data_IF_482240555661
#
_entry.id   IF_482240555661
#
_cell.length_a   1.000
_cell.length_b   1.000
_cell.length_c   1.000
_cell.angle_alpha   90.00
_cell.angle_beta   90.00
_cell.angle_gamma   90.00
#
_symmetry.space_group_name_H-M   'P 1'
#
loop_
_entity.id
_entity.type
_entity.pdbx_description
1 polymer ?
#
# COMPACT_ATOMS: atom_id res chain seq x y z
N UNK A 1 4.39 19.42 57.02
CA UNK A 1 3.60 19.80 55.62
C UNK A 1 2.53 19.72 55.91
N UNK A 2 1.24 20.73 55.55
CA UNK A 2 -0.08 20.77 55.56
C UNK A 2 -0.82 20.10 54.39
N UNK A 3 -1.62 19.70 54.90
CA UNK A 3 -3.03 19.33 53.86
C UNK A 3 -3.44 20.39 52.53
N UNK A 4 -3.09 21.69 53.20
CA UNK A 4 -3.53 22.03 52.11
C UNK A 4 -2.33 22.84 50.88
N UNK A 5 -1.01 22.61 51.42
CA UNK A 5 0.06 22.84 50.53
C UNK A 5 -0.04 21.17 49.64
N UNK A 6 -0.36 20.24 50.05
CA UNK A 6 -0.20 19.17 49.61
C UNK A 6 -1.29 19.10 48.26
N UNK A 7 -2.25 19.71 48.66
CA UNK A 7 -3.82 20.25 47.45
C UNK A 7 -3.25 21.13 46.42
N UNK A 8 -2.47 22.35 46.91
CA UNK A 8 -2.14 22.91 45.89
C UNK A 8 -1.09 22.50 44.90
N UNK A 9 0.12 21.57 45.12
CA UNK A 9 1.12 21.89 44.37
C UNK A 9 0.10 20.34 42.94
N UNK A 10 -0.71 19.75 43.77
CA UNK A 10 -1.40 18.36 43.02
C UNK A 10 -2.02 18.85 41.95
N UNK A 11 -3.02 20.66 42.36
CA UNK A 11 -3.54 21.41 41.48
C UNK A 11 -3.01 21.95 40.12
N UNK A 12 -1.87 22.37 40.56
CA UNK A 12 -0.85 22.97 40.02
C UNK A 12 -0.54 21.82 38.69
N UNK A 13 0.22 20.69 39.18
CA UNK A 13 0.86 19.57 38.97
C UNK A 13 -0.14 19.02 37.69
N UNK A 14 -1.15 18.43 38.47
CA UNK A 14 -2.59 18.48 36.53
C UNK A 14 -2.75 19.16 36.08
N UNK A 15 -2.76 20.24 36.23
CA UNK A 15 -2.75 21.49 35.69
C UNK A 15 -1.83 21.50 34.55
N UNK A 16 -0.66 21.86 34.81
CA UNK A 16 0.62 21.32 33.54
C UNK A 16 0.42 19.90 33.01
N UNK A 17 0.23 19.37 33.88
CA UNK A 17 0.15 17.56 32.97
C UNK A 17 -0.83 17.77 31.82
N UNK A 18 -1.96 17.84 31.98
CA UNK A 18 -2.97 18.37 30.87
C UNK A 18 -2.74 18.96 30.12
N UNK A 19 -2.43 20.37 29.69
CA UNK A 19 -1.67 21.05 28.68
C UNK A 19 -0.32 20.25 27.76
N UNK A 20 0.65 19.66 28.71
CA UNK A 20 1.33 19.11 27.79
C UNK A 20 0.83 17.48 27.89
N UNK A 21 0.21 17.32 28.11
CA UNK A 21 -0.56 15.91 27.07
C UNK A 21 -1.47 16.32 26.51
N UNK A 22 -2.39 17.54 25.96
CA UNK A 22 -2.73 17.75 25.68
C UNK A 22 -1.91 18.50 24.00
N UNK A 23 -1.00 18.93 24.12
CA UNK A 23 0.06 19.27 23.38
C UNK A 23 0.64 18.27 22.71
N UNK A 24 1.03 17.11 23.15
CA UNK A 24 1.99 15.77 22.83
C UNK A 24 0.44 15.02 21.60
N UNK A 25 -0.52 14.85 22.54
CA UNK A 25 -1.72 14.51 21.56
C UNK A 25 -2.07 14.86 20.13
N UNK A 26 -1.96 16.74 20.35
CA UNK A 26 -2.05 17.46 18.72
C UNK A 26 -0.95 17.46 18.17
N UNK A 27 0.27 17.41 18.62
CA UNK A 27 1.26 16.80 17.90
C UNK A 27 1.41 15.34 16.88
N UNK A 28 0.63 14.26 17.59
CA UNK A 28 0.65 13.18 17.82
C UNK A 28 -0.53 13.31 16.36
N UNK A 29 -1.83 13.69 16.38
CA UNK A 29 -2.60 14.04 15.49
C UNK A 29 -2.12 14.33 14.09
N UNK A 30 -1.48 15.41 14.26
CA UNK A 30 -0.46 16.05 12.85
C UNK A 30 0.15 15.26 12.62
N UNK A 31 0.70 14.22 13.03
CA UNK A 31 2.21 13.52 12.22
C UNK A 31 0.94 12.23 11.38
N UNK A 32 0.67 11.33 12.34
CA UNK A 32 -0.68 10.85 11.79
C UNK A 32 -1.36 11.31 10.43
N UNK A 33 -1.98 12.55 10.44
CA UNK A 33 -2.83 13.25 9.35
C UNK A 33 -1.71 13.61 8.52
N UNK A 34 0.00 13.70 8.16
CA UNK A 34 0.71 13.89 7.33
C UNK A 34 0.95 12.49 6.84
N UNK A 35 1.24 11.40 7.84
CA UNK A 35 1.61 10.21 6.82
C UNK A 35 0.16 9.67 6.12
N UNK A 36 -1.09 9.75 6.54
CA UNK A 36 -2.18 9.62 5.86
C UNK A 36 -2.44 10.35 4.71
N UNK A 37 -2.02 11.41 4.82
CA UNK A 37 -1.88 12.37 3.45
C UNK A 37 -0.90 11.60 2.20
N UNK A 38 0.62 11.50 2.63
CA UNK A 38 1.33 11.22 1.98
C UNK A 38 1.07 9.87 1.47
N UNK A 39 0.28 8.18 1.82
CA UNK A 39 -0.42 6.99 1.98
C UNK A 39 -0.98 7.24 0.71
N UNK A 40 -2.19 8.17 1.04
CA UNK A 40 -3.18 8.76 -0.23
C UNK A 40 -2.70 9.45 -1.54
N UNK A 41 -1.81 10.23 -1.49
CA UNK A 41 -0.91 10.71 -2.49
C UNK A 41 -0.08 9.83 -3.32
N UNK A 42 0.38 8.72 -2.76
CA UNK A 42 1.24 7.32 -3.04
C UNK A 42 -0.32 6.79 -4.13
N UNK A 43 -0.93 5.98 -3.09
CA UNK A 43 -2.65 5.90 -3.71
C UNK A 43 -3.00 6.39 -5.06
N UNK A 44 -3.20 7.67 -4.95
CA UNK A 44 -3.45 8.20 -6.40
C UNK A 44 -2.70 8.14 -7.28
N UNK A 45 -1.37 8.16 -7.51
CA UNK A 45 -0.70 8.30 -8.28
C UNK A 45 -0.20 7.12 -8.62
N UNK A 46 -0.43 6.20 -8.15
CA UNK A 46 -0.69 4.37 -8.06
C UNK A 46 -1.73 4.02 -9.31
N UNK A 47 -2.65 4.29 -8.65
CA UNK A 47 -4.20 4.10 -9.56
C UNK A 47 -4.02 5.03 -11.05
N UNK A 48 -3.18 6.68 -11.09
CA UNK A 48 -3.15 6.93 -11.96
C UNK A 48 -2.52 6.36 -12.99
N UNK A 49 -1.56 6.07 -12.76
CA UNK A 49 -0.62 5.23 -13.49
C UNK A 49 -0.78 3.77 -14.03
N UNK A 50 -1.78 3.45 -13.23
CA UNK A 50 -2.44 1.82 -13.38
C UNK A 50 -3.53 1.86 -14.55
N UNK A 51 -4.34 3.15 -14.19
CA UNK A 51 -5.39 3.50 -15.06
C UNK A 51 -4.84 4.16 -16.64
N UNK A 52 -3.53 4.56 -16.74
CA UNK A 52 -3.35 5.21 -18.29
C UNK A 52 -2.55 4.00 -18.77
N UNK A 53 -2.23 3.11 -18.02
CA UNK A 53 -1.24 1.73 -19.17
C UNK A 53 -2.69 0.90 -19.15
N UNK A 54 -3.81 0.75 -18.81
CA UNK A 54 -5.00 0.38 -19.36
C UNK A 54 -5.29 -1.06 -18.37
N UNK A 55 -4.67 -0.69 -16.92
CA UNK A 55 -5.12 -2.08 -16.21
C UNK A 55 -6.06 -1.14 -15.05
N UNK A 56 -6.04 -2.24 -14.30
CA UNK A 56 -7.17 -1.65 -13.11
C UNK A 56 -6.71 -2.06 -11.64
N UNK A 57 -6.85 -1.29 -10.19
CA UNK A 57 -6.61 -1.46 -9.14
C UNK A 57 -7.41 -1.43 -8.58
N UNK A 58 -7.60 -2.47 -7.38
CA UNK A 58 -8.46 -2.60 -6.52
C UNK A 58 -7.60 -2.48 -4.77
N UNK A 59 -7.60 -2.42 -3.82
CA UNK A 59 -7.51 -2.15 -2.64
C UNK A 59 -8.74 -2.23 -1.46
N UNK A 60 -7.84 -2.73 -0.36
CA UNK A 60 -8.61 -3.00 0.37
C UNK A 60 -7.58 -1.77 1.59
N UNK A 61 -8.24 -0.37 1.78
CA UNK A 61 -7.09 0.24 2.52
C UNK A 61 -7.83 -0.01 4.34
N UNK A 62 -6.60 -0.58 4.69
CA UNK A 62 -6.49 -0.61 6.27
C UNK A 62 -5.26 0.49 7.28
N UNK A 63 -5.33 1.59 6.69
CA UNK A 63 -4.40 2.54 7.32
C UNK A 63 -5.18 2.66 9.05
N UNK A 64 -3.58 2.51 9.79
CA UNK A 64 -2.79 2.38 9.76
C UNK A 64 -2.04 1.21 9.16
N UNK A 65 -3.18 -0.03 9.48
CA UNK A 65 -2.49 -1.60 9.53
C UNK A 65 -1.42 -2.39 8.57
N UNK A 66 -1.76 -1.74 7.27
CA UNK A 66 -1.38 -2.08 6.20
C UNK A 66 -2.39 -2.22 5.12
N UNK A 67 -2.53 -1.71 3.72
CA UNK A 67 -3.28 -2.11 2.57
C UNK A 67 -2.98 -3.42 1.80
N UNK A 68 -3.48 -3.64 1.21
CA UNK A 68 -3.56 -4.88 0.38
C UNK A 68 -4.18 -4.14 -0.85
N UNK A 69 -3.43 -4.20 -2.00
CA UNK A 69 -3.49 -3.52 -3.67
C UNK A 69 -3.32 -4.88 -4.30
N UNK A 70 -4.44 -4.87 -5.24
CA UNK A 70 -4.62 -5.82 -6.30
C UNK A 70 -4.59 -5.50 -7.63
N UNK A 71 -3.58 -4.91 -8.18
CA UNK A 71 -3.35 -4.61 -10.03
C UNK A 71 -3.58 -5.86 -10.77
N UNK A 72 -4.44 -5.68 -11.66
CA UNK A 72 -4.62 -6.86 -13.14
C UNK A 72 -4.37 -5.67 -14.38
N UNK A 73 -3.80 -6.34 -15.24
CA UNK A 73 -3.45 -6.20 -16.69
C UNK A 73 -4.24 -7.34 -17.17
N UNK A 74 -4.90 -7.22 -18.84
CA UNK A 74 -5.33 -7.74 -19.59
C UNK A 74 -4.28 -8.38 -20.69
N UNK A 75 -2.89 -7.71 -20.22
CA UNK A 75 -1.95 -7.44 -21.33
C UNK A 75 -0.56 -7.45 -20.76
N UNK A 76 0.04 -8.06 -21.95
CA UNK A 76 1.93 -7.83 -21.69
C UNK A 76 2.26 -6.69 -21.38
N UNK A 77 2.95 -5.94 -20.65
CA UNK A 77 3.58 -4.58 -20.53
C UNK A 77 4.72 -4.17 -21.03
N UNK A 78 4.77 -3.35 -21.96
CA UNK A 78 6.66 -2.76 -22.24
C UNK A 78 7.12 -2.30 -21.46
N UNK A 79 8.62 -1.82 -21.68
CA UNK A 79 9.35 -1.62 -20.64
C UNK A 79 9.43 -0.22 -20.21
N UNK A 80 8.45 1.00 -21.30
CA UNK A 80 8.50 1.86 -20.71
C UNK A 80 6.98 1.99 -19.34
N UNK A 81 6.74 1.09 -19.54
CA UNK A 81 4.69 1.09 -18.82
C UNK A 81 5.47 0.40 -17.82
N UNK A 82 6.61 -0.65 -17.43
CA UNK A 82 7.20 -1.36 -16.44
C UNK A 82 7.84 -0.37 -15.39
N UNK A 83 8.57 0.49 -16.03
CA UNK A 83 9.26 1.58 -15.30
C UNK A 83 8.08 2.85 -15.06
N UNK A 84 6.98 3.07 -15.75
CA UNK A 84 6.39 3.38 -14.88
C UNK A 84 5.54 3.10 -13.27
N UNK A 85 5.55 1.85 -13.81
CA UNK A 85 4.69 1.01 -12.21
C UNK A 85 5.60 0.53 -11.68
N UNK A 86 7.17 1.07 -11.60
CA UNK A 86 8.04 0.95 -10.52
C UNK A 86 7.20 1.64 -9.18
N UNK A 87 6.73 2.30 -8.86
CA UNK A 87 6.03 2.87 -8.03
C UNK A 87 5.32 1.93 -6.48
N UNK A 88 4.67 1.06 -7.29
CA UNK A 88 4.50 -0.56 -6.97
C UNK A 88 5.16 -0.67 -5.67
N UNK A 89 6.03 -1.06 -5.51
CA UNK A 89 7.56 -0.72 -4.80
C UNK A 89 7.61 -0.63 -3.81
N UNK A 90 6.58 0.97 -3.78
CA UNK A 90 7.22 1.89 -2.86
C UNK A 90 5.81 2.13 -1.75
N UNK A 91 4.64 0.94 -2.19
CA UNK A 91 3.26 1.08 -1.62
C UNK A 91 3.68 0.10 0.05
N UNK A 92 3.00 0.49 0.76
CA UNK A 92 3.33 0.16 1.81
C UNK A 92 2.15 -1.09 1.87
N UNK A 93 2.29 -2.45 2.25
CA UNK A 93 1.44 -3.31 2.73
C UNK A 93 1.94 -4.77 1.26
N UNK A 94 0.83 -5.38 1.01
CA UNK A 94 0.56 -6.57 0.05
C UNK A 94 0.63 -5.85 -1.28
N UNK A 95 1.36 -5.99 -2.74
CA UNK A 95 0.78 -5.69 -3.17
C UNK A 95 0.96 -6.55 -4.25
N UNK A 96 -0.05 -7.49 -4.89
CA UNK A 96 -0.21 -8.13 -6.41
C UNK A 96 -0.54 -7.90 -7.26
N UNK A 97 0.18 -8.56 -8.64
CA UNK A 97 -0.30 -7.91 -9.85
C UNK A 97 -0.39 -9.38 -10.23
N UNK A 98 -1.61 -9.07 -11.33
CA UNK A 98 -2.11 -9.79 -12.07
C UNK A 98 -2.26 -9.69 -13.67
N UNK A 99 -1.72 -10.86 -14.45
CA UNK A 99 -1.79 -10.84 -15.58
C UNK A 99 -3.28 -11.81 -15.84
N UNK A 100 -4.18 -11.47 -16.34
CA UNK A 100 -5.47 -12.05 -16.91
C UNK A 100 -5.91 -11.73 -18.26
N UNK A 101 -5.62 -13.27 -19.09
CA UNK A 101 -6.26 -13.46 -20.27
C UNK A 101 -4.83 -13.23 -21.41
N UNK A 102 -3.31 -13.33 -20.93
CA UNK A 102 -2.53 -12.73 -21.50
C UNK A 102 -1.45 -14.16 -21.04
N UNK A 103 -0.90 -14.82 -22.07
CA UNK A 103 0.66 -15.32 -21.66
C UNK A 103 1.58 -14.63 -21.86
N UNK A 104 2.19 -14.37 -20.48
CA UNK A 104 3.33 -14.31 -20.47
C UNK A 104 4.64 -15.23 -20.87
N UNK A 105 5.31 -15.12 -21.52
CA UNK A 105 6.24 -15.60 -22.54
C UNK A 105 7.64 -15.92 -20.60
N UNK A 106 8.58 -17.04 -20.68
CA UNK A 106 9.94 -17.18 -19.36
C UNK A 106 10.09 -15.48 -19.23
N UNK A 107 11.01 -14.84 -20.15
CA UNK A 107 11.30 -13.65 -20.15
C UNK A 107 10.78 -12.77 -19.65
N UNK A 108 9.77 -12.22 -20.05
CA UNK A 108 9.07 -11.29 -19.62
C UNK A 108 8.67 -11.47 -18.20
N UNK A 109 8.23 -12.46 -17.78
CA UNK A 109 7.76 -13.14 -16.54
C UNK A 109 9.39 -12.69 -15.46
N UNK A 110 10.31 -13.29 -16.16
CA UNK A 110 11.74 -13.03 -14.91
C UNK A 110 11.76 -11.16 -14.90
N UNK A 111 11.55 -10.74 -16.34
CA UNK A 111 11.84 -8.81 -16.20
C UNK A 111 10.38 -8.56 -15.31
N UNK A 112 9.33 -9.12 -15.51
CA UNK A 112 8.63 -8.27 -14.14
C UNK A 112 9.05 -8.85 -12.90
N UNK A 113 9.41 -10.34 -12.48
CA UNK A 113 9.60 -10.16 -10.91
C UNK A 113 11.05 -9.51 -10.88
N UNK A 114 11.66 -9.14 -11.79
CA UNK A 114 13.02 -8.30 -11.28
C UNK A 114 12.70 -6.94 -10.92
N UNK A 115 11.56 -5.98 -12.09
CA UNK A 115 11.30 -5.09 -11.82
C UNK A 115 10.56 -4.80 -10.70
N UNK A 116 9.81 -6.37 -9.88
CA UNK A 116 8.71 -6.04 -9.04
C UNK A 116 9.52 -6.71 -7.92
N UNK A 117 10.18 -6.79 -7.20
CA UNK A 117 11.06 -7.66 -5.93
C UNK A 117 10.39 -7.75 -4.66
N UNK A 118 9.20 -6.36 -4.35
CA UNK A 118 8.65 -6.54 -3.43
C UNK A 118 7.15 -7.04 -3.88
N UNK A 119 6.89 -6.71 -4.77
CA UNK A 119 5.28 -7.15 -5.70
C UNK A 119 5.27 -8.89 -5.55
N UNK A 120 4.16 -9.50 -5.72
CA UNK A 120 3.48 -11.06 -5.53
C UNK A 120 3.25 -11.11 -7.24
N UNK A 121 3.80 -11.73 -7.99
CA UNK A 121 2.97 -11.73 -9.36
C UNK A 121 2.11 -13.28 -9.66
N UNK A 122 1.55 -12.58 -10.07
CA UNK A 122 -0.07 -13.57 -10.72
C UNK A 122 -0.02 -13.65 -11.96
N UNK A 123 0.43 -15.00 -12.90
CA UNK A 123 0.22 -14.81 -13.77
C UNK A 123 -0.59 -16.27 -14.20
N UNK A 124 -1.92 -16.38 -14.86
CA UNK A 124 -3.23 -17.15 -14.81
C UNK A 124 -2.65 -17.67 -16.36
N UNK A 125 -1.94 -18.69 -16.34
CA UNK A 125 -1.74 -19.26 -17.68
C UNK A 125 -2.87 -19.77 -18.44
N UNK A 126 -3.06 -19.32 -19.58
CA UNK A 126 -4.40 -20.01 -19.79
C UNK A 126 -4.73 -21.34 -19.95
N UNK A 127 -5.59 -22.05 -19.05
CA UNK A 127 -6.16 -23.36 -18.91
C UNK A 127 -6.72 -23.73 -20.19
N UNK A 128 -6.08 -24.66 -20.95
CA UNK A 128 -6.29 -25.21 -22.50
C UNK A 128 -5.43 -25.91 -23.11
N UNK A 129 -4.57 -27.45 -22.16
CA UNK A 129 -4.99 -28.16 -23.48
C UNK A 129 -6.26 -29.34 -22.84
N UNK A 130 -6.92 -28.88 -24.00
CA UNK A 130 -7.94 -30.09 -23.86
C UNK A 130 -7.52 -31.44 -24.15
N UNK A 131 -8.28 -32.04 -23.85
CA UNK A 131 -8.61 -33.62 -23.77
C UNK A 131 -8.06 -34.60 -24.80
N UNK A 132 -7.27 -35.19 -24.21
CA UNK A 132 -7.67 -37.13 -25.08
C UNK A 132 -6.41 -37.95 -24.34
N UNK A 133 -7.03 -39.08 -23.53
CA UNK A 133 -6.74 -40.07 -23.29
C UNK A 133 -8.22 -40.92 -23.31
N UNK A 134 -8.54 -41.30 -24.20
CA UNK A 134 -9.74 -42.64 -23.99
C UNK A 134 -7.85 -43.69 -24.78
N UNK A 135 -8.28 -44.18 -23.44
CA UNK A 135 -7.65 -46.16 -23.92
C UNK A 135 -8.28 -46.81 -21.99
#
# INVERSE_FOLDING_TARGET
MSDAETKRIRTVMIRQFRKTFGLFAVLVVILLAVDYARVRAKERRLSSIVSDIGGQVASVPAWPIGTEYRITFERALNDEELERLVIANEMRGWVGIAFRNCELSVSDREKIEAAFPKCHLFVRGSGRTNTSTDR
#
